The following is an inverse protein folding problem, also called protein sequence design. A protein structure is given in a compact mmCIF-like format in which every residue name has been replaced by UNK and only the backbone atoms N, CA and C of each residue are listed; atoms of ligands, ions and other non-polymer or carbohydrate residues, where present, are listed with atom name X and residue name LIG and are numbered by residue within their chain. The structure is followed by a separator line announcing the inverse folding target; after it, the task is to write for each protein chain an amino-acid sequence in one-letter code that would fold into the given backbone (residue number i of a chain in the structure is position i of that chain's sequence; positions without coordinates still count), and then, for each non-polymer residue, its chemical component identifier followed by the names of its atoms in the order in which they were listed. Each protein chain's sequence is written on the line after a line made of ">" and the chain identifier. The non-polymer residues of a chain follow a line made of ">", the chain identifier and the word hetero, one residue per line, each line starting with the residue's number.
data_IF_534018406329
#
_entry.id   IF_534018406329
#
_cell.length_a   1.000
_cell.length_b   1.000
_cell.length_c   1.000
_cell.angle_alpha   90.00
_cell.angle_beta   90.00
_cell.angle_gamma   90.00
#
_symmetry.space_group_name_H-M   'P 1'
#
loop_
_entity.id
_entity.type
_entity.pdbx_description
1 polymer ?
#
# COMPACT_ATOMS: atom_id res chain seq x y z
N UNK A 1 -5.63 6.74 4.34
CA UNK A 1 -5.59 7.38 2.76
C UNK A 1 -6.64 7.69 2.33
N UNK A 2 -7.54 6.46 2.48
CA UNK A 2 -8.97 6.94 1.99
C UNK A 2 -9.60 7.78 2.72
N UNK A 3 -9.95 7.28 3.76
CA UNK A 3 -10.64 8.18 5.17
C UNK A 3 -10.05 9.46 4.91
N UNK A 4 -8.71 9.94 5.12
CA UNK A 4 -8.08 11.19 5.70
C UNK A 4 -8.45 11.64 4.02
N UNK A 5 -8.29 11.46 2.87
CA UNK A 5 -8.60 12.22 1.84
C UNK A 5 -9.57 12.41 1.45
N UNK A 6 -11.11 11.63 1.60
CA UNK A 6 -11.80 12.31 1.96
C UNK A 6 -12.26 13.33 2.62
N UNK A 7 -12.28 13.17 3.67
CA UNK A 7 -12.63 14.16 4.71
C UNK A 7 -11.62 15.35 4.44
N UNK A 8 -10.47 15.29 3.82
CA UNK A 8 -9.64 16.63 3.02
C UNK A 8 -10.73 17.31 2.03
N UNK A 9 -11.39 16.33 0.88
CA UNK A 9 -11.80 16.72 0.17
C UNK A 9 -13.47 17.18 0.41
N UNK A 10 -14.52 16.21 1.66
CA UNK A 10 -15.44 16.74 1.68
C UNK A 10 -15.55 18.00 2.80
N UNK A 11 -14.24 18.69 3.57
CA UNK A 11 -14.14 19.49 4.16
C UNK A 11 -13.72 20.81 3.61
N UNK A 12 -13.32 20.77 2.16
CA UNK A 12 -12.37 21.75 1.32
C UNK A 12 -11.18 22.09 1.97
N UNK A 13 -10.86 21.39 3.02
CA UNK A 13 -9.05 21.53 3.47
C UNK A 13 -7.99 21.54 2.40
N UNK A 14 -8.61 20.61 1.42
CA UNK A 14 -7.46 20.72 0.40
C UNK A 14 -7.34 21.61 -0.34
N UNK A 15 -8.38 22.28 -0.66
CA UNK A 15 -8.39 23.88 -1.22
C UNK A 15 -7.40 24.73 -0.32
N UNK A 16 -7.86 24.52 0.48
CA UNK A 16 -6.78 25.60 1.46
C UNK A 16 -5.35 24.49 1.97
N UNK A 17 -4.54 23.68 1.40
CA UNK A 17 -3.78 22.90 1.69
C UNK A 17 -2.95 23.67 0.14
N UNK A 18 -3.37 23.87 -0.91
CA UNK A 18 -3.54 24.20 -2.43
C UNK A 18 -2.80 25.80 -1.98
N UNK A 19 -3.19 26.40 -0.98
CA UNK A 19 -2.79 27.87 -0.51
C UNK A 19 -1.52 27.70 -0.13
N UNK A 20 -0.86 26.97 0.32
CA UNK A 20 0.53 26.78 0.36
C UNK A 20 1.04 26.37 -1.27
N UNK A 21 2.02 26.81 -1.62
CA UNK A 21 2.94 26.76 -2.68
C UNK A 21 2.86 25.09 -3.18
N UNK A 22 1.82 24.04 -3.06
CA UNK A 22 2.34 23.15 -3.64
C UNK A 22 1.08 22.28 -4.26
N UNK A 23 1.46 21.30 -4.95
CA UNK A 23 0.41 20.93 -5.98
C UNK A 23 -0.16 19.42 -5.58
N UNK A 24 -1.24 18.99 -5.88
CA UNK A 24 -2.19 18.01 -5.63
C UNK A 24 -1.50 16.67 -5.57
N UNK A 25 -0.18 15.92 -6.84
CA UNK A 25 0.55 15.27 -7.04
C UNK A 25 1.60 15.28 -5.20
N UNK A 26 2.08 16.52 -5.19
CA UNK A 26 3.21 16.59 -4.20
C UNK A 26 2.38 16.46 -2.68
N UNK A 27 1.19 16.72 -2.50
CA UNK A 27 0.46 16.03 -0.69
C UNK A 27 0.20 14.81 -1.19
N UNK A 28 -0.16 14.42 -2.16
CA UNK A 28 -0.58 13.00 -2.43
C UNK A 28 0.92 12.25 -1.83
N UNK A 29 1.95 12.41 -2.36
CA UNK A 29 3.06 12.12 -2.22
C UNK A 29 3.55 12.11 -1.20
N UNK A 30 3.71 13.35 -0.02
CA UNK A 30 4.14 13.25 1.19
C UNK A 30 3.41 12.35 1.82
N UNK A 31 2.17 12.34 1.90
CA UNK A 31 1.00 11.43 2.57
C UNK A 31 1.48 9.97 2.33
N UNK A 32 1.61 9.36 1.27
CA UNK A 32 1.53 7.92 0.56
C UNK A 32 2.84 7.43 0.85
N UNK A 33 4.30 8.54 0.42
CA UNK A 33 5.27 7.90 1.23
C UNK A 33 5.50 7.56 2.69
N UNK A 34 4.94 8.62 3.99
CA UNK A 34 4.84 8.42 5.29
C UNK A 34 3.70 7.31 5.18
N UNK A 35 2.54 6.82 4.92
CA UNK A 35 1.67 5.88 5.05
C UNK A 35 2.06 3.90 4.51
N UNK A 36 2.84 4.46 3.65
CA UNK A 36 3.79 3.34 2.93
C UNK A 36 4.83 3.27 3.43
N UNK A 37 5.51 3.47 4.13
CA UNK A 37 6.59 3.50 4.88
C UNK A 37 6.29 2.70 6.45
N UNK A 38 5.47 3.27 6.81
CA UNK A 38 4.58 2.59 8.13
C UNK A 38 4.89 0.95 7.99
N UNK A 39 4.06 0.61 7.47
CA UNK A 39 3.68 -0.53 7.36
C UNK A 39 5.06 -1.44 7.78
N UNK A 40 6.05 -1.47 6.27
CA UNK A 40 7.82 -2.40 6.51
C UNK A 40 8.56 -1.44 7.90
N UNK A 41 8.49 -0.33 8.37
CA UNK A 41 8.88 -0.08 9.56
C UNK A 41 8.02 -1.11 11.14
N UNK A 42 6.71 -1.23 10.79
CA UNK A 42 6.03 -1.71 11.36
C UNK A 42 6.33 -3.50 11.97
N UNK A 43 7.08 -4.18 10.41
CA UNK A 43 6.87 -5.08 10.26
C UNK A 43 8.28 -5.37 10.40
N UNK A 44 9.37 -4.41 10.81
CA UNK A 44 10.77 -4.59 10.60
C UNK A 44 11.09 -4.87 11.83
N UNK A 45 10.14 -3.80 13.03
CA UNK A 45 10.22 -4.03 14.63
C UNK A 45 9.64 -5.57 14.76
N UNK A 46 8.61 -6.17 14.21
CA UNK A 46 7.98 -7.90 14.60
C UNK A 46 9.38 -8.38 13.80
N UNK A 47 10.29 -8.60 12.98
CA UNK A 47 11.10 -9.16 12.92
C UNK A 47 11.91 -8.87 13.96
N UNK A 48 12.62 -7.77 13.97
CA UNK A 48 13.38 -7.71 15.39
C UNK A 48 13.02 -7.92 16.69
N UNK A 49 11.72 -8.01 17.68
CA UNK A 49 11.06 -9.00 18.29
C UNK A 49 11.53 -10.90 17.56
N UNK A 50 10.95 -10.68 16.68
CA UNK A 50 11.65 -12.77 16.55
C UNK A 50 12.86 -12.85 16.60
N UNK A 51 13.76 -12.01 15.88
CA UNK A 51 14.83 -12.22 16.18
C UNK A 51 15.79 -12.12 17.85
N UNK A 52 15.56 -11.62 18.59
CA UNK A 52 15.62 -11.38 19.68
C UNK A 52 14.82 -12.11 20.49
N UNK A 53 14.13 -12.91 20.27
CA UNK A 53 13.73 -14.23 20.95
C UNK A 53 14.04 -15.96 20.62
N UNK A 54 15.34 -15.17 19.46
CA UNK A 54 15.44 -16.64 18.91
C UNK A 54 15.23 -17.07 17.68
N UNK A 55 14.18 -16.67 16.83
CA UNK A 55 13.71 -16.56 15.34
C UNK A 55 14.36 -16.19 14.85
N UNK A 56 15.26 -17.14 14.10
CA UNK A 56 15.63 -16.85 12.55
C UNK A 56 14.61 -16.35 11.43
N UNK A 57 15.01 -15.47 10.94
CA UNK A 57 14.31 -15.15 9.77
C UNK A 57 14.93 -15.29 8.23
N UNK A 58 14.62 -16.09 7.33
CA UNK A 58 15.88 -16.29 6.25
C UNK A 58 16.11 -15.10 5.47
N UNK A 59 15.10 -14.26 4.71
CA UNK A 59 14.88 -13.28 3.72
C UNK A 59 14.37 -11.79 4.25
N UNK A 60 14.67 -11.45 5.38
CA UNK A 60 14.04 -10.46 5.97
C UNK A 60 13.74 -9.28 5.47
N UNK A 61 14.68 -8.63 4.22
CA UNK A 61 14.77 -7.38 3.22
C UNK A 61 13.72 -7.78 2.23
N UNK A 62 13.04 -9.31 1.45
CA UNK A 62 12.54 -9.32 0.57
C UNK A 62 10.80 -9.38 1.35
N UNK A 63 10.93 -9.80 2.80
CA UNK A 63 9.48 -9.66 3.59
C UNK A 63 8.90 -7.58 3.40
N UNK A 64 10.29 -7.34 4.26
CA UNK A 64 9.94 -6.04 3.96
C UNK A 64 9.56 -5.17 2.50
N UNK A 65 10.34 -5.98 1.40
CA UNK A 65 9.79 -5.66 0.28
C UNK A 65 8.44 -6.06 -0.47
N UNK A 66 7.86 -7.10 0.12
CA UNK A 66 7.07 -7.35 -0.32
C UNK A 66 5.73 -6.66 1.05
N UNK A 67 6.04 -6.42 2.07
CA UNK A 67 4.89 -5.75 3.02
C UNK A 67 4.97 -3.85 2.45
N UNK A 68 5.89 -3.58 1.99
CA UNK A 68 6.07 -1.98 1.22
C UNK A 68 5.72 -2.26 0.30
N UNK A 69 5.72 -3.20 -1.13
CA UNK A 69 4.65 -3.30 -2.70
C UNK A 69 3.30 -3.52 -1.97
N UNK A 70 2.50 -3.99 -1.29
CA UNK A 70 1.05 -4.03 -0.35
C UNK A 70 1.50 -3.02 -0.46
N UNK A 71 1.73 -2.69 0.91
CA UNK A 71 0.73 -1.13 1.28
C UNK A 71 1.05 -0.21 0.28
N UNK A 72 1.42 0.04 -0.67
CA UNK A 72 2.07 0.82 -1.65
C UNK A 72 0.60 0.86 -2.65
N UNK A 73 0.40 -0.22 -2.99
CA UNK A 73 -0.88 -0.95 -3.65
C UNK A 73 -2.14 -0.36 -2.88
N UNK A 74 -2.41 -0.65 -1.94
CA UNK A 74 -3.27 -0.25 -0.91
C UNK A 74 -3.59 1.07 -0.54
N UNK A 75 -2.50 1.78 -0.52
CA UNK A 75 -2.63 3.53 -0.29
C UNK A 75 -2.97 3.71 -1.42
N UNK A 76 -2.46 3.30 -2.49
CA UNK A 76 -2.70 4.08 -4.24
C UNK A 76 -4.24 3.64 -4.19
N UNK A 77 -4.75 2.66 -4.24
CA UNK A 77 -6.02 2.21 -4.23
C UNK A 77 -7.00 3.38 -3.54
N UNK A 78 -6.78 3.55 -2.06
CA UNK A 78 -7.50 4.46 -0.96
C UNK A 78 -7.76 5.84 -1.33
N UNK A 79 -6.08 6.26 -2.37
CA UNK A 79 -6.18 7.55 -2.62
C UNK A 79 -6.78 7.70 -4.01
N UNK A 80 -7.16 7.14 -4.78
CA UNK A 80 -7.40 6.87 -6.56
C UNK A 80 -9.77 6.70 -5.54
N UNK A 81 -9.58 6.08 -4.82
CA UNK A 81 -11.27 5.85 -4.25
C UNK A 81 -11.59 7.41 -3.48
N UNK A 82 -10.91 8.01 -2.47
CA UNK A 82 -11.03 9.13 -2.30
C UNK A 82 -11.47 10.31 -3.39
N UNK A 83 -10.31 10.11 -4.26
CA UNK A 83 -10.83 11.47 -5.74
C UNK A 83 -11.54 11.14 -5.97
N UNK A 84 -12.16 10.10 -6.55
CA UNK A 84 -13.41 9.42 -6.93
C UNK A 84 -14.70 10.03 -6.91
N UNK A 85 -15.02 9.31 -5.44
CA UNK A 85 -16.51 9.08 -4.27
C UNK A 85 -16.76 10.89 -3.88
N UNK A 86 -14.87 11.36 -3.43
CA UNK A 86 -15.30 12.56 -2.76
C UNK A 86 -16.76 12.64 -1.15
N UNK A 87 -17.29 11.31 -0.86
CA UNK A 87 -17.77 11.25 0.56
C UNK A 87 -16.87 10.34 1.44
N UNK A 88 -16.44 11.00 2.68
CA UNK A 88 -15.23 10.13 3.51
C UNK A 88 -16.05 8.59 3.77
N UNK A 89 -17.52 8.39 3.89
CA UNK A 89 -18.06 7.27 4.46
C UNK A 89 -17.73 6.10 3.47
N UNK A 90 -18.88 6.38 2.20
CA UNK A 90 -18.44 5.40 0.98
C UNK A 90 -16.97 5.28 0.48
N UNK A 91 -16.14 6.00 0.29
CA UNK A 91 -14.52 5.67 0.25
C UNK A 91 -14.15 4.56 1.08
N UNK A 92 -14.11 5.34 2.07
CA UNK A 92 -13.72 4.06 3.29
C UNK A 92 -14.26 2.70 3.15
N UNK A 93 -15.32 2.68 2.56
CA UNK A 93 -16.43 0.86 2.89
C UNK A 93 -16.45 0.52 1.76
N UNK A 94 -16.07 1.06 0.25
CA UNK A 94 -15.34 0.80 -0.93
C UNK A 94 -14.26 0.18 -0.95
N UNK A 95 -13.29 1.01 0.18
CA UNK A 95 -11.78 0.26 -0.21
C UNK A 95 -11.87 -0.39 0.68
N UNK A 96 -12.53 -0.68 2.14
CA UNK A 96 -12.50 -2.00 2.67
C UNK A 96 -13.11 -3.25 1.87
N UNK A 97 -13.85 -3.14 1.43
CA UNK A 97 -14.69 -3.80 -0.27
C UNK A 97 -13.73 -4.81 -0.70
N UNK A 98 -12.85 -3.29 -1.42
CA UNK A 98 -11.81 -4.02 -2.15
C UNK A 98 -10.71 -4.56 -1.53
N UNK A 99 -10.57 -4.22 -0.67
CA UNK A 99 -9.31 -5.08 0.21
C UNK A 99 -9.44 -6.04 0.49
N UNK A 100 -10.83 -6.38 0.78
CA UNK A 100 -10.81 -7.89 1.82
C UNK A 100 -11.30 -8.55 0.15
N UNK A 101 -11.81 -8.34 -0.94
CA UNK A 101 -12.34 -9.33 -2.33
C UNK A 101 -11.09 -9.49 -2.65
N UNK A 102 -10.02 -8.86 -3.18
CA UNK A 102 -8.61 -8.74 -3.29
C UNK A 102 -7.58 -9.65 -2.30
N UNK A 103 -7.98 -9.28 -1.03
CA UNK A 103 -6.66 -10.55 -0.51
C UNK A 103 -7.77 -11.85 -0.02
N UNK A 104 -8.81 -11.80 -0.46
CA UNK A 104 -9.52 -13.16 -0.81
C UNK A 104 -9.21 -13.91 -2.15
N UNK A 105 -9.17 -13.59 -2.99
CA UNK A 105 -9.16 -13.88 -4.17
C UNK A 105 -7.08 -14.17 -4.28
N UNK A 106 -6.80 -13.38 -3.61
CA UNK A 106 -5.32 -13.77 -3.78
C UNK A 106 -5.17 -15.12 -2.61
N UNK A 107 -5.48 -15.11 -1.62
CA UNK A 107 -6.15 -16.48 -0.63
C UNK A 107 -6.38 -17.75 -1.61
N UNK A 108 -7.06 -17.64 -2.59
CA UNK A 108 -7.14 -18.85 -2.88
C UNK A 108 -6.07 -19.46 -4.38
N UNK A 109 -5.36 -18.00 -4.55
CA UNK A 109 -4.13 -19.03 -5.08
C UNK A 109 -3.08 -19.89 -4.92
N UNK A 110 -2.19 -20.91 -5.37
CA UNK A 110 -1.98 -21.94 -4.96
C UNK A 110 -0.31 -21.32 -4.12
N UNK A 111 0.08 -19.99 -4.57
CA UNK A 111 0.90 -19.24 -3.71
C UNK A 111 0.05 -17.90 -3.31
N UNK A 112 -0.50 -17.94 -2.08
CA UNK A 112 -1.62 -17.61 -1.50
C UNK A 112 -0.22 -16.44 -0.44
N UNK A 113 -0.87 -15.16 -0.36
CA UNK A 113 0.21 -14.24 0.27
C UNK A 113 1.02 -14.85 1.83
N UNK A 114 0.11 -15.88 2.66
CA UNK A 114 0.61 -16.35 3.79
C UNK A 114 1.69 -17.36 3.25
N UNK A 115 1.25 -18.26 2.17
CA UNK A 115 2.00 -18.90 1.71
C UNK A 115 3.54 -18.56 1.42
N UNK A 116 3.84 -17.53 0.79
CA UNK A 116 4.51 -16.55 -0.25
C UNK A 116 5.50 -15.93 1.50
N UNK A 117 4.86 -15.59 2.27
CA UNK A 117 5.47 -15.28 3.21
C UNK A 117 6.05 -16.34 4.30
N UNK A 118 5.44 -17.21 3.97
CA UNK A 118 6.14 -18.60 5.12
C UNK A 118 7.51 -18.90 4.52
N UNK A 119 7.27 -18.98 3.59
CA UNK A 119 8.21 -19.92 2.53
C UNK A 119 9.58 -18.65 2.09
N UNK A 120 9.54 -17.11 2.10
CA UNK A 120 10.57 -16.63 2.38
C UNK A 120 11.08 -16.15 3.84
N UNK A 121 10.15 -16.51 4.46
CA UNK A 121 10.55 -17.07 5.95
C UNK A 121 11.50 -17.78 6.10
N UNK A 122 11.24 -18.62 6.25
CA UNK A 122 11.95 -20.32 6.43
C UNK A 122 12.73 -20.90 5.36
N UNK A 123 13.61 -20.05 4.48
CA UNK A 123 14.15 -20.57 3.46
C UNK A 123 14.07 -21.36 2.39
N UNK A 124 12.56 -21.22 2.12
CA UNK A 124 12.12 -22.21 0.93
C UNK A 124 11.51 -21.20 -0.26
N UNK A 125 11.85 -20.34 -1.17
CA UNK A 125 11.34 -19.84 -1.99
C UNK A 125 11.57 -20.29 -2.99
N UNK A 126 10.61 -20.16 -4.45
CA UNK A 126 10.93 -21.77 -5.49
C UNK A 126 10.66 -19.92 -6.43
N UNK A 127 11.93 -20.41 -7.73
CA UNK A 127 11.62 -18.86 -8.58
C UNK A 127 10.19 -18.15 -8.66
N UNK A 128 8.83 -19.24 -8.75
CA UNK A 128 7.39 -18.87 -8.34
C UNK A 128 7.41 -17.85 -7.31
N UNK A 129 8.30 -17.87 -6.33
CA UNK A 129 7.96 -17.07 -5.02
C UNK A 129 8.53 -15.90 -4.94
N UNK A 130 9.60 -15.76 -5.89
CA UNK A 130 10.35 -14.66 -6.19
C UNK A 130 10.08 -13.70 -7.13
N UNK A 131 9.08 -14.19 -8.34
CA UNK A 131 8.60 -14.28 -9.52
C UNK A 131 7.35 -13.37 -8.89
N UNK A 132 6.35 -13.92 -8.37
CA UNK A 132 5.35 -13.08 -7.40
C UNK A 132 5.69 -11.59 -6.52
N UNK A 133 6.89 -12.06 -5.77
CA UNK A 133 7.63 -10.70 -5.00
C UNK A 133 7.46 -9.60 -6.49
N UNK A 134 8.58 -10.07 -7.51
CA UNK A 134 8.30 -9.43 -8.64
C UNK A 134 7.62 -8.10 -9.47
N UNK A 135 6.01 -9.58 -9.41
CA UNK A 135 5.31 -8.79 -9.96
C UNK A 135 4.73 -7.73 -8.69
N UNK A 136 4.49 -8.40 -7.02
CA UNK A 136 3.50 -7.12 -6.45
C UNK A 136 4.72 -6.00 -6.11
N UNK A 137 6.13 -5.62 -6.50
CA UNK A 137 6.59 -4.87 -6.65
C UNK A 137 6.04 -4.09 -8.51
N UNK A 138 6.36 -4.57 -9.20
CA UNK A 138 5.75 -3.98 -10.56
C UNK A 138 4.20 -3.03 -10.51
N UNK A 139 3.45 -4.13 -9.86
CA UNK A 139 1.79 -3.40 -9.75
C UNK A 139 1.99 -2.52 -8.55
N UNK A 140 2.90 -2.33 -7.83
CA UNK A 140 2.79 -1.35 -6.64
C UNK A 140 3.28 0.17 -7.29
N UNK A 141 4.43 -0.38 -8.07
CA UNK A 141 5.39 0.76 -8.98
C UNK A 141 3.99 1.55 -9.57
N UNK A 142 3.14 0.43 -10.53
CA UNK A 142 2.27 0.87 -11.45
C UNK A 142 1.06 1.56 -10.68
N UNK A 143 0.77 1.07 -9.76
CA UNK A 143 -0.57 1.58 -8.65
C UNK A 143 0.06 2.84 -8.59
N UNK A 144 1.19 3.21 -8.20
CA UNK A 144 1.92 4.40 -7.47
C UNK A 144 1.75 5.85 -8.88
N UNK A 145 2.38 5.28 -10.00
CA UNK A 145 2.12 6.36 -11.33
C UNK A 145 0.89 6.35 -11.98
N UNK A 146 -0.43 5.56 -11.74
CA UNK A 146 -1.59 5.58 -11.78
C UNK A 146 -2.39 6.42 -11.03
N UNK A 147 -1.72 6.60 -9.62
CA UNK A 147 -2.24 7.38 -8.94
C UNK A 147 -1.86 8.75 -9.28
N UNK A 148 -0.16 9.16 -9.60
CA UNK A 148 0.12 10.47 -9.61
C UNK A 148 -0.22 11.14 -11.13
N UNK A 149 -0.69 9.99 -12.06
CA UNK A 149 -1.08 10.77 -13.05
C UNK A 149 -2.84 11.18 -12.74
N UNK A 150 -3.73 10.15 -12.05
CA UNK A 150 -5.05 10.43 -11.60
C UNK A 150 -4.80 11.77 -11.01
N UNK A 151 -4.10 12.40 -10.12
CA UNK A 151 -4.29 13.30 -9.47
C UNK A 151 -3.89 14.82 -10.30
N UNK A 152 -2.41 14.30 -11.23
CA UNK A 152 -2.13 15.65 -12.09
C UNK A 152 -3.38 15.92 -13.06
N UNK A 153 -4.33 15.39 -13.32
CA UNK A 153 -5.38 15.14 -14.15
C UNK A 153 -6.37 15.86 -14.00
N UNK A 154 -6.28 16.22 -12.22
CA UNK A 154 -7.45 16.97 -11.58
C UNK A 154 -6.98 18.49 -11.38
N UNK A 155 -5.56 18.81 -12.21
CA UNK A 155 -5.54 20.32 -11.92
C UNK A 155 -5.91 20.94 -13.41
N UNK A 156 -6.40 20.19 -14.18
CA UNK A 156 -6.59 20.39 -15.75
C UNK A 156 -7.89 20.65 -15.89
#
# INVERSE_FOLDING_TARGET
>A
MADSMAEELERDTLSLLRVAPLSLPEIVDGKAIALVGLAPAQVALWLLLLWLNGTHIANPLALLALVAGVAAVLVATGAALALRVGARREAQLLYSFVALAVFGVASLLPQSPQNLIARLAVDSPTTLTWGLLGVALTVAAASYTGLRWLAGGAET
#
